data_IF_332979424647
#
_entry.id   IF_332979424647
#
_cell.length_a   1.000
_cell.length_b   1.000
_cell.length_c   1.000
_cell.angle_alpha   90.00
_cell.angle_beta   90.00
_cell.angle_gamma   90.00
#
_symmetry.space_group_name_H-M   'P 1'
#
loop_
_entity.id
_entity.type
_entity.pdbx_description
1 polymer ?
#
# COMPACT_ATOMS: atom_id res chain seq x y z
N UNK A 1 -8.05 25.59 13.06
CA UNK A 1 -8.22 25.89 11.62
C UNK A 1 -7.67 25.60 10.42
N UNK A 2 -5.98 26.03 10.40
CA UNK A 2 -5.24 25.60 9.54
C UNK A 2 -4.86 24.47 9.09
N UNK A 3 -4.81 24.12 10.20
CA UNK A 3 -4.08 22.12 10.66
C UNK A 3 -5.36 21.58 10.32
N UNK A 4 -6.51 21.38 10.25
CA UNK A 4 -7.44 20.68 9.75
C UNK A 4 -7.85 20.91 8.39
N UNK A 5 -7.45 21.97 8.05
CA UNK A 5 -7.66 22.37 6.05
C UNK A 5 -6.08 21.60 5.75
N UNK A 6 -5.08 21.62 6.17
CA UNK A 6 -3.67 21.27 5.77
C UNK A 6 -4.21 19.41 6.06
N UNK A 7 -4.54 18.95 6.93
CA UNK A 7 -5.19 17.12 7.28
C UNK A 7 -6.31 17.22 6.38
N UNK A 8 -6.89 17.73 6.18
CA UNK A 8 -8.15 17.14 4.73
C UNK A 8 -7.31 17.51 3.52
N UNK A 9 -6.60 18.41 2.99
CA UNK A 9 -5.78 18.81 1.96
C UNK A 9 -5.09 17.26 1.60
N UNK A 10 -4.31 16.78 2.54
CA UNK A 10 -3.38 15.45 2.71
C UNK A 10 -3.88 14.45 2.35
N UNK A 11 -5.50 14.08 3.07
CA UNK A 11 -6.30 12.87 3.02
C UNK A 11 -6.85 13.01 1.65
N UNK A 12 -7.52 14.30 1.02
CA UNK A 12 -7.83 14.30 -0.28
C UNK A 12 -6.91 14.02 -1.41
N UNK A 13 -5.90 14.84 -1.24
CA UNK A 13 -4.64 13.93 -1.85
C UNK A 13 -4.07 12.53 -2.32
N UNK A 14 -4.08 11.92 -0.56
CA UNK A 14 -3.41 10.41 -0.75
C UNK A 14 -4.77 9.40 -1.21
N UNK A 15 -6.40 9.81 -0.81
CA UNK A 15 -7.42 8.85 -0.81
C UNK A 15 -7.35 9.36 -2.99
N UNK A 16 -7.05 10.41 -3.16
CA UNK A 16 -6.89 10.83 -4.86
C UNK A 16 -6.12 10.15 -5.79
N UNK A 17 -5.02 9.75 -5.07
CA UNK A 17 -4.01 8.91 -5.55
C UNK A 17 -4.00 7.46 -5.46
N UNK A 18 -4.59 7.29 -4.28
CA UNK A 18 -4.95 5.62 -3.78
C UNK A 18 -6.11 4.84 -4.68
N UNK A 19 -7.19 5.32 -5.27
CA UNK A 19 -8.18 5.64 -5.90
C UNK A 19 -7.67 5.52 -7.16
N UNK A 20 -6.81 6.03 -8.26
CA UNK A 20 -6.29 6.63 -9.19
C UNK A 20 -5.54 5.00 -9.45
N UNK A 21 -4.72 4.43 -8.62
CA UNK A 21 -4.42 3.10 -8.58
C UNK A 21 -4.85 2.06 -8.48
N UNK A 22 -6.09 1.86 -7.71
CA UNK A 22 -7.62 0.87 -7.55
C UNK A 22 -8.32 0.98 -8.94
N UNK A 23 -8.49 2.05 -9.39
CA UNK A 23 -9.10 1.91 -10.71
C UNK A 23 -8.54 1.09 -11.99
N UNK A 24 -6.72 1.66 -12.00
CA UNK A 24 -6.06 1.13 -12.99
C UNK A 24 -5.59 -0.61 -12.80
N UNK A 25 -5.52 -1.06 -11.52
CA UNK A 25 -5.63 -2.37 -10.78
C UNK A 25 -6.78 -3.43 -11.51
N UNK A 26 -8.18 -2.34 -11.11
CA UNK A 26 -9.28 -3.65 -11.54
C UNK A 26 -9.24 -3.14 -13.24
N UNK A 27 -9.03 -2.33 -13.97
CA UNK A 27 -9.20 -2.77 -15.25
C UNK A 27 -8.04 -3.60 -15.54
N UNK A 28 -7.10 -3.39 -15.14
CA UNK A 28 -5.49 -4.53 -15.71
C UNK A 28 -6.12 -5.52 -15.44
N UNK A 29 -7.02 -6.36 -14.61
CA UNK A 29 -7.37 -7.60 -13.73
C UNK A 29 -8.33 -7.86 -14.84
N UNK A 30 -9.14 -7.01 -15.78
CA UNK A 30 -9.94 -7.29 -16.82
C UNK A 30 -9.22 -7.29 -17.95
N UNK A 31 -8.30 -6.42 -18.39
CA UNK A 31 -7.32 -7.02 -19.84
C UNK A 31 -6.73 -8.21 -19.54
N UNK A 32 -6.23 -8.61 -18.36
CA UNK A 32 -5.19 -9.74 -18.20
C UNK A 32 -5.84 -11.35 -18.46
N UNK A 33 -7.45 -11.10 -18.12
CA UNK A 33 -8.03 -12.44 -18.47
C UNK A 33 -8.11 -13.31 -17.96
N UNK A 34 -7.48 -13.28 -16.55
CA UNK A 34 -6.50 -14.51 -15.15
C UNK A 34 -6.14 -15.55 -15.89
N UNK A 35 -5.53 -15.05 -17.27
CA UNK A 35 -4.44 -16.21 -17.79
C UNK A 35 -3.63 -16.69 -17.10
N UNK A 36 -2.82 -16.03 -15.64
CA UNK A 36 -2.14 -16.04 -14.62
C UNK A 36 -2.00 -17.50 -14.38
N UNK A 37 -3.08 -18.05 -14.07
CA UNK A 37 -3.70 -19.32 -13.69
C UNK A 37 -3.23 -20.68 -14.20
N UNK A 38 -2.87 -20.84 -15.58
CA UNK A 38 -2.86 -22.27 -16.04
C UNK A 38 -1.37 -22.27 -16.54
N UNK A 39 0.09 -21.79 -15.57
CA UNK A 39 1.13 -21.98 -16.07
C UNK A 39 1.92 -22.38 -14.50
N UNK A 40 1.27 -21.58 -13.32
CA UNK A 40 1.34 -21.99 -11.93
C UNK A 40 1.58 -23.33 -11.21
N UNK A 41 0.32 -24.19 -11.90
CA UNK A 41 0.38 -25.50 -10.92
C UNK A 41 1.03 -26.11 -10.89
N UNK A 42 2.06 -26.46 -11.27
CA UNK A 42 3.32 -27.57 -11.22
C UNK A 42 4.30 -27.65 -10.42
N UNK A 43 4.88 -26.48 -9.89
CA UNK A 43 5.68 -26.29 -8.60
C UNK A 43 5.26 -25.57 -7.44
N UNK A 44 5.14 -26.21 -6.34
CA UNK A 44 5.42 -25.34 -5.03
C UNK A 44 5.77 -24.29 -4.82
N UNK A 45 7.50 -24.22 -4.90
CA UNK A 45 8.72 -23.75 -4.89
C UNK A 45 8.20 -21.99 -5.75
N UNK A 46 7.57 -22.37 -7.32
CA UNK A 46 7.93 -21.56 -7.93
C UNK A 46 6.32 -20.65 -7.24
N UNK A 47 5.77 -21.23 -7.44
CA UNK A 47 4.49 -20.80 -6.78
C UNK A 47 4.58 -19.52 -5.91
N UNK A 48 5.13 -20.00 -4.33
CA UNK A 48 6.12 -18.94 -3.48
C UNK A 48 6.57 -17.85 -4.18
N UNK A 49 7.66 -18.40 -4.86
CA UNK A 49 8.42 -17.35 -5.19
C UNK A 49 7.51 -15.89 -6.57
N UNK A 50 6.63 -16.73 -6.96
CA UNK A 50 5.71 -15.57 -7.75
C UNK A 50 4.95 -14.83 -7.09
N UNK A 51 4.39 -15.52 -5.94
CA UNK A 51 3.44 -14.56 -5.12
C UNK A 51 4.13 -14.13 -4.33
N UNK A 52 5.34 -13.86 -3.89
CA UNK A 52 6.17 -13.13 -3.08
C UNK A 52 6.44 -11.97 -4.03
N UNK A 53 7.15 -11.87 -5.60
CA UNK A 53 6.93 -10.86 -6.33
C UNK A 53 5.78 -10.27 -6.43
N UNK A 54 5.20 -11.20 -6.85
CA UNK A 54 3.09 -10.19 -6.44
C UNK A 54 2.58 -9.63 -5.64
N UNK A 55 3.31 -10.14 -4.26
CA UNK A 55 3.15 -9.19 -3.29
C UNK A 55 3.44 -7.89 -3.00
N UNK A 56 5.04 -7.88 -3.81
CA UNK A 56 5.60 -6.78 -3.75
C UNK A 56 5.17 -5.32 -4.64
N UNK A 57 4.43 -6.15 -5.45
CA UNK A 57 3.82 -4.94 -6.17
C UNK A 57 2.88 -3.66 -5.33
N UNK A 58 3.26 -2.37 -5.34
CA UNK A 58 2.77 -1.10 -4.49
C UNK A 58 1.15 -1.36 -4.54
N UNK A 59 0.39 -1.54 -3.49
CA UNK A 59 -1.16 -1.74 -3.23
C UNK A 59 -1.44 -3.26 -3.05
N UNK A 60 -3.00 -3.08 -2.99
CA UNK A 60 -3.43 -4.05 -2.67
C UNK A 60 -3.55 -5.15 -3.43
N UNK A 61 -3.08 -4.91 -4.98
CA UNK A 61 -3.44 -5.88 -6.13
C UNK A 61 -2.80 -7.14 -5.41
N UNK A 62 -1.76 -7.91 -5.37
CA UNK A 62 -0.90 -8.31 -5.19
C UNK A 62 -1.58 -9.44 -4.55
N UNK A 63 -2.22 -9.38 -3.40
CA UNK A 63 -3.00 -9.51 -1.81
C UNK A 63 -4.12 -10.27 -2.55
N UNK A 64 -4.81 -9.19 -3.00
CA UNK A 64 -6.44 -9.69 -3.93
C UNK A 64 -6.07 -10.91 -4.92
N UNK A 65 -4.97 -10.68 -5.15
CA UNK A 65 -4.63 -12.29 -6.53
C UNK A 65 -4.38 -12.81 -5.76
N UNK A 66 -3.50 -13.06 -5.14
CA UNK A 66 -3.09 -14.25 -4.03
C UNK A 66 -4.33 -14.97 -3.60
N UNK A 67 -4.77 -14.28 -3.04
CA UNK A 67 -6.09 -14.33 -2.20
C UNK A 67 -7.03 -15.22 -3.39
N UNK A 68 -7.67 -14.58 -4.38
CA UNK A 68 -7.91 -15.26 -5.25
C UNK A 68 -7.44 -16.42 -5.74
N UNK A 69 -6.44 -16.77 -6.40
CA UNK A 69 -5.77 -17.94 -6.56
C UNK A 69 -5.44 -19.28 -5.73
N UNK A 70 -5.28 -18.80 -4.73
CA UNK A 70 -5.61 -19.40 -3.06
C UNK A 70 -7.13 -20.09 -2.88
N UNK A 71 -7.96 -19.51 -2.80
CA UNK A 71 -9.65 -20.12 -2.49
C UNK A 71 -10.20 -20.51 -4.33
N UNK A 72 -9.31 -20.66 -5.06
CA UNK A 72 -9.50 -21.32 -6.41
C UNK A 72 -8.67 -22.36 -6.17
N UNK A 73 -7.86 -22.85 -5.41
CA UNK A 73 -6.84 -23.96 -5.01
C UNK A 73 -5.70 -23.63 -6.18
N UNK A 74 -5.58 -22.86 -7.04
CA UNK A 74 -4.47 -22.46 -7.99
C UNK A 74 -2.88 -22.08 -7.55
N UNK A 75 -3.06 -21.88 -6.18
CA UNK A 75 -1.75 -21.45 -4.94
C UNK A 75 -1.42 -22.64 -4.06
N UNK A 76 -0.56 -22.57 -3.43
CA UNK A 76 -0.55 -23.36 -2.23
C UNK A 76 -0.77 -22.10 -0.94
N UNK A 77 -0.95 -22.77 0.18
CA UNK A 77 -1.32 -22.14 1.56
C UNK A 77 0.32 -21.25 1.47
N UNK A 78 1.48 -21.38 1.82
CA UNK A 78 2.56 -21.09 1.79
C UNK A 78 2.96 -19.82 0.59
N UNK A 79 2.11 -20.12 -0.82
CA UNK A 79 2.24 -19.10 -1.26
C UNK A 79 1.48 -17.77 -1.46
N UNK A 80 0.00 -17.86 -0.26
CA UNK A 80 -0.68 -16.91 -0.50
C UNK A 80 -0.18 -16.28 1.01
N UNK A 81 0.59 -16.83 1.96
CA UNK A 81 1.31 -16.59 3.01
C UNK A 81 2.35 -15.73 2.58
N UNK A 82 3.09 -16.16 1.38
CA UNK A 82 4.30 -14.98 1.21
C UNK A 82 4.25 -14.05 0.61
N UNK A 83 2.66 -13.89 -0.36
CA UNK A 83 2.38 -12.88 -1.50
C UNK A 83 1.62 -12.09 0.01
N UNK A 84 1.22 -12.24 1.56
CA UNK A 84 0.48 -11.28 2.54
C UNK A 84 1.83 -10.68 2.71
N UNK A 85 2.94 -11.63 3.57
CA UNK A 85 4.62 -10.87 4.14
C UNK A 85 5.18 -10.17 3.18
N UNK A 86 5.29 -10.63 2.19
CA UNK A 86 5.83 -8.95 1.14
C UNK A 86 5.19 -8.29 0.46
N UNK A 87 3.39 -8.27 1.20
CA UNK A 87 2.78 -6.86 0.75
C UNK A 87 2.96 -5.88 1.67
N UNK A 88 2.95 -4.22 1.48
CA UNK A 88 2.68 -3.23 1.92
C UNK A 88 1.75 -2.92 2.06
N UNK A 89 1.18 -3.09 0.66
CA UNK A 89 -0.25 -2.33 0.25
C UNK A 89 -0.24 -1.16 0.05
N UNK A 90 -1.32 -0.33 0.13
CA UNK A 90 -1.16 1.11 -0.52
C UNK A 90 -0.33 1.87 0.05
N UNK A 91 0.44 2.05 1.78
CA UNK A 91 1.32 2.65 2.25
C UNK A 91 3.10 2.45 1.49
N UNK A 92 2.77 1.74 0.56
CA UNK A 92 4.10 1.60 -0.30
C UNK A 92 4.36 2.64 -1.33
N UNK A 93 3.31 3.30 -1.44
CA UNK A 93 3.19 4.73 -2.54
C UNK A 93 3.81 5.81 -1.75
N UNK A 94 3.35 6.00 -0.60
CA UNK A 94 3.86 7.04 0.69
C UNK A 94 5.10 6.99 0.60
N UNK A 95 5.18 5.59 0.81
CA UNK A 95 7.14 5.26 1.35
C UNK A 95 8.09 5.44 0.37
N UNK A 96 7.96 5.17 -0.57
CA UNK A 96 8.52 5.33 -2.14
C UNK A 96 8.50 7.01 -2.31
N UNK A 97 7.51 7.68 -2.02
CA UNK A 97 7.74 9.21 -1.78
C UNK A 97 8.48 9.93 -1.10
N UNK A 98 8.06 9.55 0.10
CA UNK A 98 8.74 10.28 1.46
C UNK A 98 10.62 9.02 1.66
N UNK A 99 10.22 7.76 1.53
CA UNK A 99 12.07 7.35 2.12
C UNK A 99 11.79 6.22 1.02
N UNK A 100 12.70 6.91 -0.46
CA UNK A 100 12.93 5.54 -1.50
C UNK A 100 13.66 4.38 -0.72
N UNK A 101 15.06 4.91 -0.56
CA UNK A 101 16.06 4.03 -0.16
C UNK A 101 15.57 2.83 0.88
N UNK A 102 14.94 3.27 1.84
CA UNK A 102 14.28 2.94 2.94
C UNK A 102 13.43 1.37 2.52
N UNK A 103 12.86 2.41 1.65
CA UNK A 103 11.62 1.07 0.82
C UNK A 103 12.18 -0.02 0.25
N UNK A 104 13.23 0.63 -0.84
CA UNK A 104 13.89 -0.62 -1.44
C UNK A 104 14.63 -1.72 -0.21
N UNK A 105 15.11 -0.82 0.63
CA UNK A 105 15.50 -1.87 1.74
C UNK A 105 14.41 -2.97 2.60
N UNK A 106 12.91 -2.11 2.68
CA UNK A 106 11.92 -2.87 3.25
C UNK A 106 11.61 -4.09 2.41
N UNK A 107 11.83 -3.63 1.04
CA UNK A 107 11.38 -4.57 0.06
C UNK A 107 12.61 -6.13 0.12
N UNK A 108 13.85 -5.50 0.14
CA UNK A 108 15.53 -6.23 -0.27
C UNK A 108 14.94 -7.71 1.51
N UNK A 109 14.46 -6.97 2.33
CA UNK A 109 13.70 -8.01 3.78
C UNK A 109 12.80 -8.45 3.75
N UNK A 110 11.57 -8.12 2.82
CA UNK A 110 10.41 -8.90 3.21
C UNK A 110 10.40 -9.87 2.10
N UNK A 111 11.06 -9.96 1.13
CA UNK A 111 11.51 -10.53 0.36
C UNK A 111 12.28 -12.00 0.89
N UNK A 112 13.13 -11.90 0.91
CA UNK A 112 13.52 -13.14 1.73
C UNK A 112 12.75 -13.75 2.71
N UNK A 113 12.31 -12.80 3.76
CA UNK A 113 11.61 -13.66 5.17
C UNK A 113 10.34 -14.13 4.29
N UNK A 114 9.59 -13.65 3.04
CA UNK A 114 8.46 -13.96 2.84
C UNK A 114 8.58 -15.42 1.49
N UNK A 115 9.88 -15.68 1.24
CA UNK A 115 10.35 -16.56 0.88
C UNK A 115 10.33 -17.82 1.54
N UNK A 116 11.06 -17.67 2.74
CA UNK A 116 11.26 -18.51 3.51
C UNK A 116 10.38 -19.09 4.44
N UNK A 117 9.59 -18.23 5.11
CA UNK A 117 7.94 -18.16 5.66
C UNK A 117 7.19 -19.42 4.33
N UNK A 118 7.00 -18.56 3.38
CA UNK A 118 5.99 -19.66 2.55
C UNK A 118 6.57 -21.03 2.56
N UNK A 119 8.05 -21.11 2.30
CA UNK A 119 8.58 -22.46 1.96
C UNK A 119 8.33 -22.86 3.32
N UNK A 120 8.38 -22.58 4.16
CA UNK A 120 8.80 -23.63 5.26
C UNK A 120 7.12 -24.39 5.34
N UNK A 121 5.89 -23.41 5.26
CA UNK A 121 4.89 -23.78 5.81
C UNK A 121 4.32 -24.67 4.93
N UNK A 122 4.93 -24.46 3.27
CA UNK A 122 4.33 -25.66 2.12
C UNK A 122 5.49 -27.09 2.71
N UNK A 123 6.63 -26.53 3.35
CA UNK A 123 7.32 -28.04 4.01
C UNK A 123 6.61 -28.62 4.88
N UNK A 124 6.03 -28.13 5.64
CA UNK A 124 5.95 -28.51 7.39
C UNK A 124 4.37 -29.21 6.63
N UNK A 125 3.77 -29.18 5.80
CA UNK A 125 2.64 -29.55 4.95
C UNK A 125 1.61 -28.96 5.38
N UNK A 126 1.36 -27.92 6.05
CA UNK A 126 0.18 -26.94 6.52
C UNK A 126 -1.12 -26.77 5.91
N UNK A 127 -1.79 -27.36 5.50
CA UNK A 127 -2.98 -26.99 4.34
C UNK A 127 -4.08 -26.65 5.56
N UNK A 128 -4.49 -25.50 4.90
CA UNK A 128 -5.93 -24.77 5.18
C UNK A 128 -6.63 -24.95 4.27
N UNK A 129 -8.21 -25.43 4.56
CA UNK A 129 -8.99 -26.32 3.90
C UNK A 129 -9.82 -25.04 2.48
N UNK A 130 -9.43 -24.90 1.49
CA UNK A 130 -10.33 -23.87 0.65
C UNK A 130 -11.44 -23.58 0.66
N UNK A 131 -12.00 -22.81 0.68
CA UNK A 131 -13.51 -22.81 0.92
C UNK A 131 -14.20 -23.18 -0.24
N UNK A 132 -13.19 -23.30 -1.92
CA UNK A 132 -14.39 -23.54 -2.65
C UNK A 132 -13.73 -24.40 -3.55
N UNK A 133 -13.78 -26.27 -3.41
CA UNK A 133 -13.72 -27.07 -4.52
C UNK A 133 -14.51 -27.56 -5.77
N UNK A 134 -15.41 -26.76 -5.85
CA UNK A 134 -16.00 -26.75 -6.98
C UNK A 134 -15.23 -25.80 -8.34
N UNK A 135 -15.21 -26.49 -9.49
CA UNK A 135 -14.96 -26.16 -10.83
C UNK A 135 -15.58 -25.04 -11.26
N UNK A 136 -16.99 -25.17 -10.78
CA UNK A 136 -18.44 -24.54 -11.05
C UNK A 136 -18.01 -22.56 -11.07
N UNK A 137 -16.53 -22.14 -9.82
CA UNK A 137 -17.33 -20.67 -9.94
C UNK A 137 -16.11 -20.47 -10.48
N UNK A 138 -15.03 -20.76 -11.23
CA UNK A 138 -14.42 -19.75 -12.37
C UNK A 138 -14.99 -19.24 -13.59
N UNK A 139 -16.57 -19.21 -13.24
CA UNK A 139 -17.43 -18.15 -14.33
C UNK A 139 -17.20 -17.17 -14.01
N UNK A 140 -15.63 -16.44 -14.39
CA UNK A 140 -15.77 -14.89 -14.22
C UNK A 140 -16.95 -15.22 -15.67
N UNK A 141 -18.02 -14.24 -15.17
CA UNK A 141 -18.72 -14.24 -16.43
C UNK A 141 -18.43 -14.38 -17.55
N UNK A 142 -18.29 -15.43 -18.37
CA UNK A 142 -17.74 -15.82 -19.97
C UNK A 142 -17.99 -14.46 -20.89
N UNK A 143 -19.58 -13.24 -20.52
CA UNK A 143 -19.66 -12.09 -21.25
C UNK A 143 -18.88 -11.11 -21.13
N UNK A 144 -17.96 -11.04 -20.49
CA UNK A 144 -17.18 -9.83 -20.47
C UNK A 144 -15.31 -9.94 -21.38
N UNK A 145 -15.62 -11.27 -22.33
CA UNK A 145 -14.49 -11.24 -23.09
C UNK A 145 -14.73 -10.12 -24.45
N UNK A 146 -14.37 -8.77 -23.93
CA UNK A 146 -14.34 -8.20 -24.88
C UNK A 146 -13.06 -8.13 -25.85
N UNK A 147 -13.68 -8.59 -26.87
CA UNK A 147 -12.92 -7.92 -28.43
C UNK A 147 -12.39 -6.94 -28.52
N UNK A 148 -10.89 -6.60 -29.33
CA UNK A 148 -10.62 -5.64 -29.40
C UNK A 148 -12.01 -4.50 -30.65
N UNK A 149 -12.68 -5.46 -31.45
CA UNK A 149 -13.69 -4.84 -32.47
C UNK A 149 -14.68 -4.54 -31.63
N UNK A 150 -14.77 -4.94 -30.45
CA UNK A 150 -16.58 -4.83 -29.61
C UNK A 150 -15.85 -3.73 -28.84
N UNK A 151 -14.71 -3.48 -28.44
CA UNK A 151 -13.84 -2.19 -27.45
C UNK A 151 -14.17 -0.84 -28.45
N UNK A 152 -13.41 -1.00 -29.63
CA UNK A 152 -13.81 -0.06 -30.70
C UNK A 152 -15.45 0.70 -30.66
N UNK A 153 -16.28 -0.35 -31.02
CA UNK A 153 -17.66 -0.22 -31.64
C UNK A 153 -18.09 0.30 -30.13
N UNK A 154 -17.94 -0.16 -28.81
CA UNK A 154 -18.47 0.19 -27.70
C UNK A 154 -17.90 2.01 -27.54
N UNK A 155 -16.78 2.47 -27.71
CA UNK A 155 -16.14 3.74 -27.66
C UNK A 155 -17.26 4.60 -28.35
N UNK A 156 -18.12 4.17 -29.86
CA UNK A 156 -18.81 5.70 -30.57
C UNK A 156 -20.14 5.03 -29.81
N UNK A 157 -20.58 3.86 -28.62
CA UNK A 157 -21.93 4.36 -28.40
C UNK A 157 -21.71 4.95 -27.44
N UNK A 158 -20.79 4.39 -25.97
CA UNK A 158 -20.94 5.31 -24.96
C UNK A 158 -20.64 6.88 -24.95
N UNK A 159 -19.71 7.49 -26.07
CA UNK A 159 -19.67 8.65 -26.33
C UNK A 159 -20.91 9.52 -26.56
N UNK A 160 -21.84 8.56 -27.28
CA UNK A 160 -23.12 9.09 -28.17
C UNK A 160 -24.20 9.46 -26.80
N UNK A 161 -24.00 8.21 -26.23
CA UNK A 161 -25.06 8.09 -24.83
C UNK A 161 -24.30 7.85 -23.84
N UNK A 162 -23.58 8.49 -22.77
CA UNK A 162 -22.93 8.29 -21.77
C UNK A 162 -23.98 7.67 -20.08
N UNK A 163 -23.29 6.96 -19.86
CA UNK A 163 -24.30 6.67 -18.84
C UNK A 163 -23.95 7.71 -17.56
N UNK A 164 -24.82 7.86 -16.76
CA UNK A 164 -24.74 8.85 -15.25
C UNK A 164 -23.07 8.39 -14.67
N UNK A 165 -23.15 7.22 -14.48
CA UNK A 165 -21.71 6.72 -13.48
C UNK A 165 -20.25 7.18 -14.45
N UNK A 166 -20.70 6.52 -15.67
CA UNK A 166 -19.76 7.14 -16.76
C UNK A 166 -19.47 9.18 -16.76
N UNK A 167 -19.99 9.60 -16.54
CA UNK A 167 -19.92 11.19 -16.71
C UNK A 167 -19.77 11.72 -15.47
N UNK A 168 -19.96 11.07 -14.34
CA UNK A 168 -19.38 10.90 -12.89
C UNK A 168 -17.98 10.66 -12.41
N UNK A 169 -17.53 9.33 -13.13
CA UNK A 169 -16.25 9.09 -13.01
C UNK A 169 -15.25 9.74 -14.04
N UNK A 170 -15.78 9.91 -15.15
CA UNK A 170 -15.05 10.79 -15.85
C UNK A 170 -14.17 12.53 -15.28
N UNK A 171 -15.76 12.78 -14.85
CA UNK A 171 -15.39 14.22 -14.25
C UNK A 171 -14.67 14.09 -12.84
N UNK A 172 -14.91 12.95 -11.98
CA UNK A 172 -14.17 12.96 -10.87
C UNK A 172 -12.68 12.87 -11.29
N UNK A 173 -12.33 11.83 -12.23
CA UNK A 173 -11.05 11.81 -12.75
C UNK A 173 -10.31 12.98 -13.41
N UNK A 174 -11.04 13.83 -14.48
CA UNK A 174 -10.73 14.90 -15.15
C UNK A 174 -10.56 16.15 -13.70
N UNK A 175 -11.59 16.35 -13.03
CA UNK A 175 -11.13 17.39 -11.66
C UNK A 175 -9.31 16.98 -11.18
N UNK A 176 -9.46 15.11 -10.54
CA UNK A 176 -8.06 14.88 -10.15
C UNK A 176 -7.00 15.24 -11.15
N UNK A 177 -6.99 15.11 -12.12
CA UNK A 177 -6.32 15.42 -13.18
C UNK A 177 -5.81 17.24 -13.37
N UNK A 178 -6.82 17.93 -13.24
CA UNK A 178 -6.54 19.47 -13.35
C UNK A 178 -6.48 20.01 -12.03
N UNK A 179 -6.64 19.28 -10.83
CA UNK A 179 -5.97 19.41 -9.35
C UNK A 179 -4.20 18.95 -9.38
N UNK A 180 -3.62 18.24 -10.36
CA UNK A 180 -2.50 18.01 -10.28
C UNK A 180 -1.64 19.14 -11.23
N UNK A 181 -2.09 19.38 -12.34
CA UNK A 181 -1.75 20.48 -13.30
C UNK A 181 -1.96 21.91 -12.86
N UNK A 182 -2.59 22.22 -11.55
CA UNK A 182 -2.94 23.12 -11.02
C UNK A 182 -2.24 23.63 -10.27
N UNK A 183 -1.13 22.73 -9.62
CA UNK A 183 -0.76 22.81 -8.56
C UNK A 183 -1.22 22.61 -7.34
N UNK A 184 -2.47 21.82 -6.75
CA UNK A 184 -3.11 21.91 -5.90
C UNK A 184 -2.83 21.42 -4.77
N UNK A 185 -1.90 19.92 -5.37
CA UNK A 185 -1.08 19.17 -4.53
C UNK A 185 0.18 19.97 -4.14
N UNK A 186 0.74 20.34 -4.70
CA UNK A 186 2.04 20.98 -4.36
C UNK A 186 2.00 21.47 -2.55
N UNK A 187 3.36 20.86 -2.02
CA UNK A 187 3.39 21.90 -0.71
C UNK A 187 4.24 22.64 -0.83
N UNK A 188 4.24 23.86 -0.12
CA UNK A 188 4.86 24.85 0.24
C UNK A 188 5.71 24.22 1.14
N UNK A 189 7.62 23.61 0.62
CA UNK A 189 8.21 23.24 1.59
C UNK A 189 8.53 23.93 2.99
N UNK A 190 7.88 24.82 3.57
CA UNK A 190 8.32 25.15 5.08
C UNK A 190 7.40 24.42 5.85
N UNK A 191 6.49 23.15 5.77
CA UNK A 191 6.05 22.09 6.58
C UNK A 191 7.06 21.54 7.31
N UNK A 192 8.10 20.98 6.32
CA UNK A 192 9.41 20.36 7.10
C UNK A 192 9.82 20.44 7.22
N UNK A 193 10.57 21.45 7.33
CA UNK A 193 11.54 22.37 8.69
C UNK A 193 10.68 22.30 10.09
N UNK A 194 9.92 21.91 10.26
CA UNK A 194 9.76 21.99 11.81
C UNK A 194 10.00 20.69 12.42
N UNK A 195 10.14 19.53 11.54
CA UNK A 195 10.92 18.44 12.53
C UNK A 195 12.58 18.34 12.34
N UNK A 196 13.09 19.23 11.63
CA UNK A 196 14.31 19.58 11.74
C UNK A 196 15.21 20.49 12.55
N UNK A 197 14.25 21.15 13.13
CA UNK A 197 14.89 22.25 14.53
C UNK A 197 14.45 21.47 15.48
N UNK A 198 13.70 20.78 15.72
CA UNK A 198 13.80 19.94 16.92
C UNK A 198 15.11 19.17 17.33
N UNK A 199 15.92 18.99 16.14
CA UNK A 199 16.92 18.11 16.15
C UNK A 199 18.32 18.96 17.26
N UNK A 200 17.96 20.76 16.54
CA UNK A 200 19.60 21.36 16.77
C UNK A 200 19.57 22.25 17.73
N UNK A 201 17.86 22.00 18.87
CA UNK A 201 17.96 23.00 19.89
C UNK A 201 18.90 22.17 21.18
N UNK A 202 19.20 21.42 21.09
CA UNK A 202 19.78 20.83 22.35
C UNK A 202 21.81 20.85 22.46
N UNK A 203 21.90 21.67 21.42
CA UNK A 203 23.91 21.81 21.39
C UNK A 203 24.20 23.21 21.40
N UNK A 204 24.05 24.39 22.14
CA UNK A 204 24.35 25.36 21.92
C UNK A 204 24.40 26.12 23.54
N UNK A 205 25.36 25.40 24.52
CA UNK A 205 26.08 26.25 25.47
C UNK A 205 27.74 25.86 25.28
N UNK A 206 28.41 26.45 24.82
CA UNK A 206 29.60 27.04 25.19
C UNK A 206 30.28 27.52 24.02
N UNK A 207 30.73 28.88 24.40
CA UNK A 207 31.78 29.98 24.19
C UNK A 207 33.44 29.13 23.89
N UNK A 208 33.34 29.26 22.32
CA UNK A 208 34.42 29.67 22.23
C UNK A 208 35.32 29.90 20.86
N UNK A 209 35.99 30.94 20.27
CA UNK A 209 36.22 31.75 19.39
C UNK A 209 37.52 31.04 18.83
N UNK A 210 37.41 30.68 17.43
CA UNK A 210 38.50 30.12 16.84
C UNK A 210 37.87 30.24 14.84
N UNK A 211 38.20 30.79 14.18
CA UNK A 211 37.73 30.70 12.66
C UNK A 211 38.93 29.83 12.21
N UNK A 212 38.19 28.59 12.04
CA UNK A 212 38.90 27.68 10.89
C UNK A 212 37.98 27.20 9.55
N UNK A 213 37.98 27.71 8.68
CA UNK A 213 37.19 26.98 7.25
C UNK A 213 36.61 25.53 7.38
N UNK A 214 35.78 25.04 7.79
CA UNK A 214 35.80 23.74 7.77
C UNK A 214 34.60 23.54 5.95
N UNK A 215 35.53 23.27 5.73
CA UNK A 215 34.73 22.48 4.14
C UNK A 215 34.19 20.93 4.49
N UNK A 216 32.27 21.49 4.05
CA UNK A 216 31.51 20.68 4.59
C UNK A 216 31.41 19.85 3.40
N UNK A 217 32.60 18.85 3.69
CA UNK A 217 32.42 17.20 3.20
C UNK A 217 30.24 16.90 2.98
N UNK A 218 30.19 17.41 2.45
CA UNK A 218 28.47 16.89 1.72
C UNK A 218 28.61 15.48 1.49
N UNK A 219 28.14 14.68 2.74
CA UNK A 219 27.93 12.89 2.44
C UNK A 219 27.20 13.32 1.12
N UNK A 220 27.80 12.87 -0.27
CA UNK A 220 26.78 12.44 -1.04
C UNK A 220 26.25 11.03 -1.14
N UNK A 221 25.08 11.42 -0.25
CA UNK A 221 23.79 10.34 -0.50
C UNK A 221 23.30 10.07 -1.68
N UNK A 222 23.20 9.24 -2.34
CA UNK A 222 22.40 9.23 -3.94
C UNK A 222 21.17 9.21 -3.81
N UNK A 223 20.77 10.57 -3.96
CA UNK A 223 19.38 11.18 -3.63
C UNK A 223 19.17 11.02 -5.31
N UNK A 224 17.83 10.45 -5.50
CA UNK A 224 17.27 10.33 -6.52
C UNK A 224 16.50 11.43 -6.70
N UNK A 225 16.70 12.38 -7.67
CA UNK A 225 15.97 13.55 -7.68
C UNK A 225 14.56 13.02 -8.36
N UNK A 226 13.64 12.46 -7.64
CA UNK A 226 12.93 12.64 -7.75
C UNK A 226 11.80 14.35 -7.37
N UNK A 227 12.00 15.00 -8.51
CA UNK A 227 11.28 16.04 -8.37
C UNK A 227 9.70 15.68 -8.11
N UNK A 228 8.92 16.47 -7.33
CA UNK A 228 7.40 15.99 -6.81
C UNK A 228 6.87 16.22 -8.64
N UNK A 229 7.45 17.07 -9.46
CA UNK A 229 6.70 16.89 -10.93
C UNK A 229 6.55 15.70 -11.31
N UNK A 230 7.33 14.97 -11.19
CA UNK A 230 7.81 13.65 -11.96
C UNK A 230 6.91 12.16 -11.84
N UNK A 231 6.55 12.74 -10.18
CA UNK A 231 5.47 11.59 -9.56
C UNK A 231 4.12 12.24 -9.82
N UNK A 232 3.90 13.19 -9.46
CA UNK A 232 2.66 14.11 -10.58
C UNK A 232 2.48 13.72 -12.00
N UNK A 233 3.31 13.37 -12.89
CA UNK A 233 3.43 13.27 -14.10
C UNK A 233 3.27 11.58 -14.21
N UNK A 234 3.49 10.93 -13.11
CA UNK A 234 3.10 9.60 -13.39
C UNK A 234 1.94 8.93 -13.03
N UNK A 235 1.34 9.42 -11.83
CA UNK A 235 -0.38 9.78 -11.33
C UNK A 235 -1.03 10.27 -12.59
N UNK A 236 -0.71 11.23 -13.57
CA UNK A 236 -1.31 12.05 -14.65
C UNK A 236 -1.23 10.96 -15.69
N UNK A 237 -0.28 10.16 -16.20
CA UNK A 237 -0.46 9.47 -17.06
C UNK A 237 -0.91 8.32 -16.93
N UNK A 238 -1.41 8.00 -15.79
CA UNK A 238 -1.98 6.65 -15.56
C UNK A 238 -3.25 7.50 -15.02
N UNK A 239 -3.89 8.26 -14.35
CA UNK A 239 -5.08 8.79 -14.59
C UNK A 239 -5.47 8.77 -16.26
N UNK A 240 -4.70 9.19 -16.91
CA UNK A 240 -5.07 9.28 -18.39
C UNK A 240 -5.35 8.13 -19.23
N UNK A 241 -4.72 6.76 -18.76
CA UNK A 241 -4.64 5.65 -19.47
C UNK A 241 -6.27 5.35 -18.62
N UNK A 242 -6.39 5.43 -17.45
CA UNK A 242 -8.00 4.71 -16.70
C UNK A 242 -8.81 5.62 -17.35
N UNK A 243 -8.99 6.71 -17.57
CA UNK A 243 -9.87 7.62 -18.27
C UNK A 243 -10.21 7.43 -19.88
N UNK A 244 -9.39 6.94 -20.04
CA UNK A 244 -9.13 6.37 -21.76
C UNK A 244 -9.91 5.23 -22.46
N UNK A 245 -9.81 4.22 -20.97
CA UNK A 245 -10.42 2.67 -20.28
C UNK A 245 -12.14 3.12 -19.81
N UNK A 246 -12.43 4.12 -19.77
CA UNK A 246 -13.95 3.97 -19.46
C UNK A 246 -14.95 4.58 -20.42
N UNK A 247 -13.84 5.36 -21.46
CA UNK A 247 -15.08 5.46 -23.02
C UNK A 247 -14.89 3.69 -23.88
N UNK A 248 -13.94 2.50 -23.40
CA UNK A 248 -14.11 1.18 -23.98
C UNK A 248 -15.27 0.44 -22.84
N UNK A 249 -15.00 0.57 -21.89
CA UNK A 249 -15.88 -0.81 -21.03
C UNK A 249 -16.90 -0.51 -20.67
N UNK A 250 -17.82 -1.82 -20.74
CA UNK A 250 -19.46 -1.68 -19.99
C UNK A 250 -20.08 -0.85 -19.32
N UNK A 251 -21.28 -0.45 -19.23
CA UNK A 251 -21.73 0.39 -18.01
C UNK A 251 -21.68 -0.87 -16.65
N UNK A 252 -22.29 -1.74 -17.52
CA UNK A 252 -22.37 -2.63 -16.23
C UNK A 252 -20.94 -2.63 -15.40
N UNK A 253 -19.89 -3.00 -16.02
CA UNK A 253 -18.75 -2.94 -15.37
C UNK A 253 -18.33 -1.64 -14.77
N UNK A 254 -18.58 -0.39 -15.08
CA UNK A 254 -18.14 0.63 -14.55
C UNK A 254 -19.55 1.02 -13.34
N UNK A 255 -20.71 0.68 -13.20
CA UNK A 255 -21.21 0.27 -12.04
C UNK A 255 -21.09 -0.51 -10.65
N UNK A 256 -21.06 -1.97 -11.02
CA UNK A 256 -20.90 -2.58 -10.12
C UNK A 256 -19.13 -2.91 -9.59
N UNK A 257 -18.00 -2.93 -10.32
CA UNK A 257 -16.55 -3.00 -9.82
C UNK A 257 -16.23 -1.53 -9.58
N UNK A 258 -16.29 -1.30 -10.38
CA UNK A 258 -15.86 0.45 -10.06
C UNK A 258 -16.62 1.21 -9.22
N UNK A 259 -17.74 1.52 -9.38
CA UNK A 259 -19.01 2.62 -8.36
C UNK A 259 -19.36 2.16 -7.08
N UNK A 260 -19.53 0.95 -7.53
CA UNK A 260 -20.32 0.31 -6.21
C UNK A 260 -19.42 -0.27 -5.51
N UNK A 261 -18.05 -0.99 -5.77
CA UNK A 261 -17.36 -1.40 -5.58
C UNK A 261 -15.87 -0.36 -4.75
N UNK A 262 -15.23 0.39 -5.66
CA UNK A 262 -13.65 0.82 -5.53
C UNK A 262 -14.76 2.25 -4.69
N UNK A 263 -15.68 3.22 -5.69
CA UNK A 263 -16.18 4.51 -4.96
C UNK A 263 -16.82 4.53 -3.65
N UNK A 264 -17.65 3.61 -3.79
CA UNK A 264 -18.59 3.70 -2.53
C UNK A 264 -18.23 2.98 -1.26
N UNK A 265 -17.63 1.76 -1.41
CA UNK A 265 -16.98 1.24 -0.32
C UNK A 265 -15.33 1.26 0.48
N UNK A 266 -14.82 1.42 -0.58
CA UNK A 266 -13.42 1.56 -0.58
C UNK A 266 -13.14 3.50 0.06
N UNK A 267 -13.55 4.19 -1.25
CA UNK A 267 -12.61 5.88 -0.57
C UNK A 267 -13.32 5.98 0.48
N UNK A 268 -14.60 6.28 1.01
CA UNK A 268 -15.18 6.76 2.27
C UNK A 268 -14.22 6.26 3.45
N UNK A 269 -13.73 5.03 3.26
CA UNK A 269 -13.30 3.82 4.65
C UNK A 269 -11.61 4.67 4.60
N UNK A 270 -11.02 4.68 3.33
CA UNK A 270 -9.73 5.12 2.88
C UNK A 270 -9.49 6.12 3.35
N UNK A 271 -10.71 7.25 2.88
CA UNK A 271 -10.19 8.94 2.96
C UNK A 271 -10.72 9.44 4.67
N UNK A 272 -11.33 8.24 5.34
CA UNK A 272 -12.02 8.48 7.21
C UNK A 272 -10.37 8.15 8.00
N UNK A 273 -9.99 6.89 7.41
CA UNK A 273 -8.82 6.07 8.41
C UNK A 273 -7.47 7.25 8.01
N UNK A 274 -7.37 7.73 6.74
CA UNK A 274 -6.38 8.95 6.25
C UNK A 274 -6.14 10.02 7.13
N UNK A 275 -7.72 10.21 7.38
CA UNK A 275 -7.70 11.82 8.31
C UNK A 275 -7.69 11.40 9.54
N UNK A 276 -7.84 10.39 9.92
CA UNK A 276 -7.82 10.08 11.34
C UNK A 276 -6.51 9.89 11.66
N UNK A 277 -6.05 8.84 10.66
CA UNK A 277 -4.41 8.87 10.86
C UNK A 277 -3.19 9.94 10.96
N UNK A 278 -3.75 10.83 10.10
CA UNK A 278 -3.01 12.69 9.61
C UNK A 278 -3.30 13.39 11.14
N UNK A 279 -4.11 13.23 11.82
CA UNK A 279 -4.87 14.13 12.76
C UNK A 279 -4.71 13.66 13.81
N UNK A 280 -4.06 12.01 14.52
CA UNK A 280 -3.60 11.38 15.42
C UNK A 280 -2.52 11.78 15.36
N UNK A 281 -1.17 12.02 14.04
CA UNK A 281 -0.12 12.03 14.21
C UNK A 281 0.49 13.47 14.44
N UNK A 282 -0.39 14.64 13.66
CA UNK A 282 -0.12 16.20 14.34
C UNK A 282 -0.45 16.06 15.76
N UNK A 283 -1.80 15.50 16.25
CA UNK A 283 -1.77 15.45 18.20
C UNK A 283 -0.62 15.41 18.47
N UNK A 284 -0.12 13.91 18.50
CA UNK A 284 0.84 13.12 18.98
C UNK A 284 2.16 13.58 18.87
N UNK A 285 2.69 14.48 17.56
CA UNK A 285 3.78 14.95 17.70
C UNK A 285 3.98 16.27 18.27
N UNK A 286 2.42 16.90 18.62
CA UNK A 286 2.76 17.72 19.91
C UNK A 286 3.04 17.68 20.62
N UNK A 287 2.84 16.74 21.15
CA UNK A 287 2.97 15.99 22.78
C UNK A 287 4.38 15.61 22.78
N UNK A 288 5.25 16.32 23.14
CA UNK A 288 6.87 16.14 23.33
C UNK A 288 7.00 14.77 24.49
N UNK A 289 6.14 14.40 25.43
CA UNK A 289 6.16 13.71 26.53
C UNK A 289 5.64 11.80 25.72
N UNK A 290 4.93 12.16 24.45
CA UNK A 290 4.71 10.86 23.98
C UNK A 290 5.77 10.53 23.46
N UNK A 291 6.30 11.24 22.47
CA UNK A 291 7.08 10.81 21.77
C UNK A 291 8.55 10.01 22.24
N UNK A 292 8.99 10.93 23.39
CA UNK A 292 10.06 10.18 24.62
C UNK A 292 9.69 8.83 25.47
N UNK A 293 8.11 8.73 25.49
CA UNK A 293 7.53 7.43 26.34
C UNK A 293 7.78 6.69 24.76
N UNK A 294 7.48 6.69 23.64
CA UNK A 294 7.49 5.47 22.74
C UNK A 294 9.02 5.36 22.66
N UNK A 295 9.88 6.48 22.34
CA UNK A 295 11.58 5.96 22.28
C UNK A 295 11.86 4.74 23.76
N UNK A 296 11.22 5.34 24.81
CA UNK A 296 11.68 4.66 26.33
C UNK A 296 10.95 3.54 26.40
N UNK A 297 9.96 3.07 25.42
CA UNK A 297 9.40 1.98 25.89
C UNK A 297 9.32 0.85 24.30
N UNK A 298 10.24 0.80 23.40
CA UNK A 298 10.27 0.46 21.59
C UNK A 298 9.61 -1.17 21.98
N UNK A 299 9.85 -1.97 23.08
CA UNK A 299 9.29 -3.54 23.35
C UNK A 299 7.59 -3.54 23.30
N UNK A 300 7.14 -2.23 23.94
CA UNK A 300 5.52 -2.54 24.09
C UNK A 300 5.41 -1.49 22.44
N UNK A 301 6.16 -0.74 21.84
CA UNK A 301 5.46 0.03 20.52
C UNK A 301 5.80 -1.28 19.51
N UNK A 302 6.56 -2.25 19.45
CA UNK A 302 6.61 -3.29 18.83
C UNK A 302 5.37 -4.47 18.98
N UNK A 303 5.15 -4.61 19.98
CA UNK A 303 4.05 -5.64 20.33
C UNK A 303 2.50 -4.83 19.87
N UNK A 304 2.37 -3.35 19.89
CA UNK A 304 1.78 -2.32 19.35
C UNK A 304 1.48 -2.62 18.13
N UNK A 305 2.59 -2.50 17.29
CA UNK A 305 2.74 -2.23 15.96
C UNK A 305 2.29 -3.91 15.38
N UNK A 306 2.90 -4.65 16.02
CA UNK A 306 2.37 -6.20 15.49
C UNK A 306 0.69 -6.43 15.95
N UNK A 307 0.45 -5.72 17.05
CA UNK A 307 -1.21 -6.44 17.16
C UNK A 307 -2.09 -5.40 16.07
N UNK A 308 -1.80 -4.23 15.79
CA UNK A 308 -2.28 -3.05 15.26
C UNK A 308 -2.29 -3.74 13.96
N UNK A 309 -0.94 -5.04 13.29
CA UNK A 309 -0.84 -5.30 12.13
C UNK A 309 -1.97 -6.29 11.59
N UNK A 310 -2.72 -6.82 12.85
CA UNK A 310 -3.44 -7.93 12.62
C UNK A 310 -4.91 -7.27 11.94
N UNK A 311 -5.52 -5.67 12.00
CA UNK A 311 -6.33 -5.18 11.27
C UNK A 311 -6.23 -5.26 9.72
N UNK A 312 -7.58 -5.60 9.03
CA UNK A 312 -7.13 -5.34 7.50
C UNK A 312 -7.41 -4.25 7.28
N UNK A 313 -6.91 -2.88 7.41
CA UNK A 313 -7.20 -1.57 6.58
C UNK A 313 -5.55 -0.94 7.20
N UNK A 314 -4.97 -0.58 5.84
CA UNK A 314 -4.15 0.28 5.58
C UNK A 314 -3.79 1.68 6.59
N UNK A 315 -4.65 2.50 7.22
CA UNK A 315 -4.48 3.48 7.32
C UNK A 315 -4.05 3.65 9.12
N UNK A 316 -3.94 1.81 9.86
CA UNK A 316 -3.61 2.48 11.29
C UNK A 316 -2.07 2.43 11.18
N UNK A 317 -1.33 1.51 10.22
CA UNK A 317 0.02 1.51 9.48
C UNK A 317 0.71 2.42 9.80
N UNK A 318 0.17 3.70 8.70
CA UNK A 318 0.35 5.43 8.57
C UNK A 318 0.96 5.49 9.97
N UNK A 319 0.37 5.49 11.17
CA UNK A 319 0.60 5.84 12.11
C UNK A 319 2.24 5.42 12.55
N UNK A 320 2.92 3.93 11.95
CA UNK A 320 4.15 3.39 12.74
C UNK A 320 5.21 4.37 11.34
N UNK A 321 4.36 4.59 10.27
CA UNK A 321 5.43 5.07 9.40
C UNK A 321 5.56 6.25 8.98
N UNK A 322 4.60 7.28 10.35
CA UNK A 322 5.16 8.56 10.35
C UNK A 322 5.54 8.84 11.55
N UNK A 323 5.70 7.92 12.54
CA UNK A 323 6.45 7.61 13.78
C UNK A 323 7.77 7.39 13.30
N UNK A 324 7.89 6.45 12.28
CA UNK A 324 9.42 6.14 12.15
C UNK A 324 9.77 7.28 11.13
N UNK A 325 9.21 7.93 10.54
CA UNK A 325 9.86 9.33 9.81
C UNK A 325 9.99 10.29 10.93
N UNK A 326 9.65 10.38 11.79
CA UNK A 326 9.89 11.52 13.14
C UNK A 326 10.86 11.17 13.75
N UNK A 327 11.83 9.75 13.64
CA UNK A 327 12.47 9.14 14.14
C UNK A 327 12.26 8.83 15.73
N UNK A 328 10.66 8.50 15.71
CA UNK A 328 10.18 7.87 16.93
C UNK A 328 10.49 6.53 17.23
N UNK A 329 10.67 5.52 16.15
CA UNK A 329 10.53 4.06 16.52
C UNK A 329 11.57 3.68 15.37
N UNK A 330 12.75 2.74 15.42
CA UNK A 330 13.69 2.48 14.90
C UNK A 330 13.21 1.42 13.19
N UNK A 331 13.98 1.10 12.35
CA UNK A 331 13.64 0.36 11.45
C UNK A 331 12.69 -1.12 11.29
N UNK A 332 13.31 -1.64 12.48
CA UNK A 332 12.90 -2.97 12.82
C UNK A 332 11.39 -3.50 13.53
N UNK A 333 11.13 -2.01 14.24
CA UNK A 333 9.30 -1.56 14.60
C UNK A 333 8.53 -1.78 13.43
N UNK A 334 8.65 -0.88 12.33
CA UNK A 334 8.29 -0.65 11.05
C UNK A 334 8.29 -2.08 10.30
N UNK A 335 9.66 -2.85 10.23
CA UNK A 335 9.91 -4.07 9.51
C UNK A 335 8.71 -5.13 10.19
N UNK A 336 8.28 -5.40 11.17
CA UNK A 336 7.34 -6.24 12.21
C UNK A 336 6.35 -5.49 11.78
N UNK A 337 5.85 -4.34 11.60
CA UNK A 337 4.10 -4.08 11.20
C UNK A 337 4.16 -4.25 10.16
N UNK A 338 4.98 -3.71 8.89
CA UNK A 338 5.05 -4.71 7.74
C UNK A 338 4.80 -5.64 6.97
N UNK A 339 5.64 -6.49 8.44
CA UNK A 339 4.89 -8.14 8.32
C UNK A 339 3.83 -8.27 8.42
N UNK A 340 3.43 -7.84 9.42
CA UNK A 340 1.75 -8.19 9.94
C UNK A 340 1.06 -7.61 9.44
N UNK A 341 0.74 -6.41 8.95
CA UNK A 341 0.10 -5.93 7.70
C UNK A 341 -0.29 -6.50 6.52
N UNK A 342 -1.47 -6.74 5.97
CA UNK A 342 -2.20 -6.94 4.94
C UNK A 342 -2.69 -5.69 4.25
N UNK A 343 -2.60 -4.90 4.49
CA UNK A 343 -3.43 -3.87 4.22
C UNK A 343 -5.20 -4.12 3.71
N UNK A 344 -6.02 -3.95 3.21
CA UNK A 344 -7.05 -4.41 2.46
C UNK A 344 -7.17 -5.92 1.86
N UNK A 345 -6.29 -6.13 1.56
CA UNK A 345 -5.78 -7.44 1.04
C UNK A 345 -6.18 -8.88 1.97
N UNK A 346 -6.28 -8.56 3.31
CA UNK A 346 -6.94 -9.67 3.99
C UNK A 346 -8.18 -9.32 4.26
N UNK A 347 -8.83 -8.52 3.52
CA UNK A 347 -10.51 -8.40 3.56
C UNK A 347 -11.06 -9.72 2.67
N UNK A 348 -10.68 -9.83 1.52
CA UNK A 348 -11.44 -10.66 0.80
C UNK A 348 -10.69 -11.85 1.51
N UNK A 349 -9.88 -12.43 2.07
CA UNK A 349 -9.39 -13.88 3.10
C UNK A 349 -10.34 -13.67 4.22
N UNK A 350 -10.95 -12.58 5.08
CA UNK A 350 -11.29 -12.64 6.07
C UNK A 350 -12.99 -13.25 5.72
N UNK A 351 -13.75 -12.75 4.18
CA UNK A 351 -15.16 -13.17 3.72
C UNK A 351 -14.58 -14.56 3.39
N UNK A 352 -13.61 -14.86 2.74
CA UNK A 352 -13.82 -16.41 2.58
C UNK A 352 -13.37 -17.28 3.05
N UNK A 353 -12.35 -17.29 3.66
CA UNK A 353 -11.66 -18.04 5.04
C UNK A 353 -11.50 -17.73 6.12
N UNK A 354 -12.48 -17.46 7.23
CA UNK A 354 -11.65 -17.05 8.73
C UNK A 354 -10.95 -17.83 8.82
N UNK A 355 -10.24 -19.49 8.78
CA UNK A 355 -9.20 -19.79 9.34
C UNK A 355 -7.90 -19.76 8.33
N UNK A 356 -8.22 -19.47 6.80
CA UNK A 356 -7.34 -18.72 6.18
C UNK A 356 -6.71 -17.55 6.75
N UNK A 357 -7.74 -16.84 7.12
CA UNK A 357 -7.30 -15.41 7.88
C UNK A 357 -6.08 -15.61 9.43
N UNK A 358 -6.74 -16.47 9.97
CA UNK A 358 -6.42 -16.36 11.35
C UNK A 358 -5.13 -17.03 11.45
N UNK A 359 -4.86 -18.13 10.32
CA UNK A 359 -3.43 -18.73 10.30
C UNK A 359 -2.43 -17.60 9.56
N UNK A 360 -2.79 -16.99 8.65
CA UNK A 360 -2.24 -15.59 8.18
C UNK A 360 -1.66 -14.71 8.98
N UNK A 361 -2.44 -14.41 10.01
CA UNK A 361 -2.15 -13.68 11.01
C UNK A 361 -1.55 -13.96 12.22
N UNK A 362 -1.84 -15.30 12.16
CA UNK A 362 -0.67 -15.84 13.22
C UNK A 362 0.41 -16.22 13.05
N UNK A 363 0.93 -16.17 12.03
CA UNK A 363 2.16 -16.70 11.47
C UNK A 363 2.54 -15.32 11.21
N UNK A 364 1.94 -14.38 10.35
CA UNK A 364 2.48 -13.09 10.51
C UNK A 364 3.13 -12.41 11.76
N UNK A 365 1.94 -12.51 12.86
CA UNK A 365 2.64 -11.82 13.99
C UNK A 365 3.42 -12.20 14.91
N UNK A 366 4.16 -14.12 14.42
CA UNK A 366 4.82 -14.76 15.14
C UNK A 366 6.34 -14.01 14.29
N UNK A 367 6.53 -14.42 13.07
CA UNK A 367 7.16 -13.42 12.17
C UNK A 367 7.79 -12.43 12.99
N UNK A 368 7.12 -11.65 12.74
CA UNK A 368 6.47 -10.19 12.88
C UNK A 368 7.29 -9.69 14.44
N UNK A 369 6.86 -10.20 15.40
CA UNK A 369 7.56 -10.26 16.61
C UNK A 369 9.13 -10.69 16.78
N UNK A 370 9.47 -12.10 15.71
CA UNK A 370 10.68 -12.47 16.10
C UNK A 370 11.56 -11.65 14.98
N UNK A 371 11.04 -11.29 14.07
CA UNK A 371 12.00 -10.62 13.16
C UNK A 371 12.71 -8.58 14.05
N UNK A 372 11.45 -8.56 14.49
CA UNK A 372 11.20 -7.00 15.12
C UNK A 372 11.68 -7.36 16.24
N UNK A 373 11.83 -8.31 17.06
CA UNK A 373 12.21 -8.20 18.43
C UNK A 373 13.73 -8.85 18.37
N UNK A 374 14.07 -9.23 17.21
CA UNK A 374 15.76 -9.62 16.73
C UNK A 374 16.27 -8.08 15.94
N UNK A 375 15.85 -7.54 15.41
CA UNK A 375 16.04 -6.05 15.02
C UNK A 375 16.56 -4.99 15.81
N UNK A 376 15.31 -5.68 17.21
CA UNK A 376 15.82 -4.32 18.26
C UNK A 376 17.33 -4.90 19.12
N UNK A 377 17.10 -5.92 19.29
CA UNK A 377 18.53 -6.82 20.02
C UNK A 377 19.70 -6.35 19.44
N UNK A 378 19.92 -6.39 18.21
CA UNK A 378 20.97 -5.83 17.38
C UNK A 378 21.04 -4.40 16.75
N UNK A 379 19.87 -3.49 17.14
CA UNK A 379 20.20 -1.92 17.19
C UNK A 379 19.70 -1.73 15.94
N UNK A 380 19.25 -2.29 15.07
CA UNK A 380 18.50 -2.04 13.36
C UNK A 380 17.18 -1.98 13.30
#
# INVERSE_FOLDING_TARGET
>A
MEILIDVFRNTLMITSFVVVIMLFIELLNVFTHGRWNHGLSKSKPLQVLIATFLGLIPGCFGGFAAVGMWTHGAISFGALLAAMISGIGDEAFVMLVQMPEKTLLLWALLFPVALLAGWLVDALGIKVAVPFQTKDHLAIHEHEQMSLREAVSNWKKNLKKPSFTRVLLITGLGLFMLSLVGGFFEHDHEAHVASTEIVQLHEHDHEHDHSEECTEEHASGFTLPLEESWFNGIFFVLALLVMCTFFIVSDHFLEEHLWKHIIRQHVPKIAAWTFAALLLIHYVLNTADLLAWVQANQMWVLLLAVLIGIIPESGPHLVFLTLFLSGGIPFSILLANSITQDGHASLPLLAESKKGFLWVKGINVLIGLLVGGLGLLFGF
#
